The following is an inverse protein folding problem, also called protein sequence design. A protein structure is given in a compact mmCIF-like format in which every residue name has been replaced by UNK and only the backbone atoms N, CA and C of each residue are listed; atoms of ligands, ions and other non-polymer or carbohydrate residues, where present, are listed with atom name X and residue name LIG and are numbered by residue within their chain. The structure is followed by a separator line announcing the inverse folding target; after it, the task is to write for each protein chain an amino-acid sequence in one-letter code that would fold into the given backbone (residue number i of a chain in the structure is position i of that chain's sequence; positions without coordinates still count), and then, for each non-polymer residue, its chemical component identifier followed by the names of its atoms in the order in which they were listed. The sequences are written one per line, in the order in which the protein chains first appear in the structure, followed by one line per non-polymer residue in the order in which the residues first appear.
data_IF_142054278100
#
_entry.id   IF_142054278100
#
_cell.length_a   1.000
_cell.length_b   1.000
_cell.length_c   1.000
_cell.angle_alpha   90.00
_cell.angle_beta   90.00
_cell.angle_gamma   90.00
#
_symmetry.space_group_name_H-M   'P 1'
#
loop_
_entity.id
_entity.type
_entity.pdbx_description
1 polymer ?
#
# COMPACT_ATOMS: atom_id res chain seq x y z
N UNK A 1 3.49 7.14 -9.93
CA UNK A 1 5.24 7.42 -8.99
C UNK A 1 4.97 8.59 -8.54
N UNK A 2 4.35 8.19 -6.94
CA UNK A 2 4.73 9.21 -6.08
C UNK A 2 5.97 9.07 -5.32
N UNK A 3 6.96 10.24 -5.66
CA UNK A 3 8.29 10.10 -5.61
C UNK A 3 8.20 10.79 -3.83
N UNK A 4 8.27 9.71 -2.76
CA UNK A 4 8.08 9.72 -1.32
C UNK A 4 9.19 10.69 -0.48
N UNK A 5 10.79 11.18 -1.37
CA UNK A 5 11.32 11.78 -0.36
C UNK A 5 10.91 13.47 -1.48
N UNK A 6 10.17 13.57 -2.61
CA UNK A 6 9.77 14.59 -2.97
C UNK A 6 9.27 15.21 -1.82
N UNK A 7 7.65 14.39 -1.39
CA UNK A 7 6.40 14.60 -0.69
C UNK A 7 7.42 15.33 0.84
N UNK A 8 8.12 13.96 1.21
CA UNK A 8 9.00 14.73 2.64
C UNK A 8 9.03 15.93 2.82
N UNK A 9 10.36 16.01 1.58
CA UNK A 9 10.75 17.66 1.33
C UNK A 9 9.44 18.48 1.37
N UNK A 10 8.54 18.96 0.48
CA UNK A 10 7.83 20.09 0.74
C UNK A 10 7.28 19.59 1.35
N UNK A 11 7.18 18.77 2.78
CA UNK A 11 5.69 18.64 3.70
C UNK A 11 7.07 19.43 4.88
N UNK A 12 8.32 18.99 4.58
CA UNK A 12 9.25 20.20 5.24
C UNK A 12 9.07 21.47 5.13
N UNK A 13 9.54 22.13 3.98
CA UNK A 13 9.55 22.93 3.31
C UNK A 13 8.18 23.93 3.91
N UNK A 14 7.39 23.80 3.84
CA UNK A 14 5.69 23.72 4.25
C UNK A 14 5.54 24.12 5.90
N UNK A 15 6.60 22.89 6.80
CA UNK A 15 6.55 23.24 8.25
C UNK A 15 7.34 24.82 8.25
N UNK A 16 8.68 24.79 7.53
CA UNK A 16 9.40 25.82 7.81
C UNK A 16 8.70 26.95 7.08
N UNK A 17 8.07 27.18 6.57
CA UNK A 17 7.67 28.59 5.76
C UNK A 17 6.28 29.11 6.49
N UNK A 18 5.36 27.64 7.15
CA UNK A 18 4.24 28.49 7.78
C UNK A 18 3.93 28.82 9.27
N UNK A 19 3.54 29.59 9.66
CA UNK A 19 3.19 30.45 10.96
C UNK A 19 2.74 29.08 12.29
N UNK A 20 2.43 28.80 12.25
CA UNK A 20 1.50 27.22 12.71
C UNK A 20 2.78 25.70 13.57
N UNK A 21 3.87 26.50 13.08
CA UNK A 21 5.01 25.35 13.35
C UNK A 21 6.01 25.99 14.38
N UNK A 22 6.28 26.68 14.67
CA UNK A 22 7.59 27.35 15.61
C UNK A 22 7.41 27.20 16.64
N UNK A 23 8.86 27.21 17.23
CA UNK A 23 9.08 26.61 19.22
C UNK A 23 8.60 28.08 19.76
N UNK A 24 7.67 28.08 20.94
CA UNK A 24 7.93 29.07 21.58
C UNK A 24 8.21 28.51 23.44
N UNK A 25 9.23 29.67 23.69
CA UNK A 25 9.99 29.84 24.97
C UNK A 25 8.85 30.70 26.05
N UNK A 26 7.22 30.66 25.42
CA UNK A 26 6.69 30.92 26.83
C UNK A 26 5.76 30.35 27.14
N UNK A 27 5.74 29.90 29.01
CA UNK A 27 4.90 29.48 29.74
C UNK A 27 3.66 29.60 29.03
N UNK A 28 2.53 28.19 28.57
CA UNK A 28 1.12 28.59 28.32
C UNK A 28 1.09 28.63 26.40
N UNK A 29 2.26 27.97 25.88
CA UNK A 29 2.09 28.27 24.30
C UNK A 29 2.53 27.20 24.07
N UNK A 30 2.36 25.55 24.13
CA UNK A 30 2.81 24.33 23.87
C UNK A 30 1.85 24.37 22.93
N UNK A 31 1.79 24.35 21.48
CA UNK A 31 0.81 23.59 20.39
C UNK A 31 0.92 22.14 21.33
N UNK A 32 -0.49 22.36 21.92
CA UNK A 32 -0.88 20.96 22.24
C UNK A 32 -1.52 19.80 21.27
N UNK A 33 -1.35 19.98 20.10
CA UNK A 33 -1.31 19.32 19.21
C UNK A 33 -3.56 19.64 18.52
N UNK A 34 -3.36 20.47 19.00
CA UNK A 34 -4.55 20.80 18.48
C UNK A 34 -5.28 21.21 17.23
N UNK A 35 -5.22 20.52 16.20
CA UNK A 35 -5.32 20.58 14.81
C UNK A 35 -4.36 20.01 14.27
N UNK A 36 -4.64 20.13 12.53
CA UNK A 36 -4.10 19.59 11.82
C UNK A 36 -3.82 21.00 10.30
N UNK A 37 -2.45 20.87 9.87
CA UNK A 37 -2.43 21.72 8.69
C UNK A 37 -2.56 20.70 7.17
N UNK A 38 -2.82 21.88 6.66
CA UNK A 38 -3.11 20.97 5.04
C UNK A 38 -1.83 21.39 4.34
N UNK A 39 -1.14 20.54 4.02
CA UNK A 39 0.01 20.92 2.34
C UNK A 39 -0.74 20.21 1.59
N UNK A 40 -0.45 20.71 0.47
CA UNK A 40 -0.90 20.30 -0.88
C UNK A 40 0.36 19.59 -1.58
N UNK A 41 0.60 18.86 -1.84
CA UNK A 41 2.16 18.33 -2.87
C UNK A 41 1.52 17.25 -3.84
N UNK A 42 1.66 18.49 -5.13
CA UNK A 42 0.98 17.45 -6.19
C UNK A 42 -0.08 17.09 -6.40
N UNK A 43 -0.92 17.77 -6.16
CA UNK A 43 -2.88 17.78 -6.11
C UNK A 43 -3.20 16.86 -5.14
N UNK A 44 -1.84 16.02 -4.09
CA UNK A 44 -2.80 15.57 -2.67
C UNK A 44 -2.45 16.36 -1.84
N UNK A 45 -4.04 15.86 -0.88
CA UNK A 45 -3.60 16.99 0.96
C UNK A 45 -2.88 16.02 1.60
N UNK A 46 -2.52 16.59 2.25
CA UNK A 46 -1.63 15.80 3.38
C UNK A 46 -1.55 16.45 4.46
N UNK A 47 -1.93 15.76 6.09
CA UNK A 47 -2.51 16.54 6.93
C UNK A 47 -0.98 16.87 8.08
N UNK A 48 -0.58 17.88 8.53
CA UNK A 48 0.53 17.57 9.30
C UNK A 48 0.15 18.29 10.84
N UNK A 49 0.14 17.87 11.80
CA UNK A 49 -0.30 18.20 13.45
C UNK A 49 0.15 19.64 13.62
N UNK A 50 -0.27 20.18 14.41
CA UNK A 50 0.12 21.66 14.81
C UNK A 50 0.60 21.74 15.85
N UNK A 51 1.79 22.53 16.14
CA UNK A 51 2.28 22.89 17.08
C UNK A 51 3.70 23.10 17.01
N UNK A 52 4.79 23.21 18.13
CA UNK A 52 6.19 23.41 18.41
C UNK A 52 7.03 21.73 17.62
N UNK A 53 8.09 22.64 17.14
CA UNK A 53 9.01 21.31 16.19
C UNK A 53 10.02 21.30 16.82
N UNK A 54 10.73 20.61 17.34
CA UNK A 54 13.00 20.75 17.03
C UNK A 54 12.95 19.72 15.61
N UNK A 55 14.15 19.82 15.50
CA UNK A 55 14.59 19.31 14.05
C UNK A 55 14.66 18.26 14.36
N UNK A 56 14.12 17.06 14.86
CA UNK A 56 13.90 15.53 14.81
C UNK A 56 12.55 15.33 14.66
N UNK A 57 11.47 15.99 15.15
CA UNK A 57 9.93 16.06 15.06
C UNK A 57 10.00 16.10 13.95
N UNK A 58 9.83 17.13 13.30
CA UNK A 58 9.95 17.82 12.07
C UNK A 58 10.07 16.77 11.18
N UNK A 59 11.10 16.41 10.92
CA UNK A 59 11.61 15.62 9.90
C UNK A 59 10.86 14.39 10.04
N UNK A 60 10.82 13.40 11.02
CA UNK A 60 10.37 12.40 11.71
C UNK A 60 8.84 12.40 11.09
N UNK A 61 7.98 13.91 11.62
CA UNK A 61 6.36 13.48 11.25
C UNK A 61 6.21 13.80 9.44
N UNK A 62 7.26 14.11 8.88
CA UNK A 62 7.25 14.84 7.41
C UNK A 62 7.56 13.31 6.62
N UNK A 63 8.12 12.46 6.71
CA UNK A 63 8.73 11.47 6.60
C UNK A 63 7.68 10.70 6.86
N UNK A 64 6.71 10.14 7.99
CA UNK A 64 5.88 9.53 8.13
C UNK A 64 4.56 10.07 7.37
N UNK A 65 4.12 11.19 7.22
CA UNK A 65 3.13 11.84 6.57
C UNK A 65 3.44 11.41 4.68
N UNK A 66 4.35 10.98 4.49
CA UNK A 66 5.21 10.83 3.33
C UNK A 66 5.04 9.45 2.77
N UNK A 67 5.19 8.59 4.12
CA UNK A 67 4.84 6.79 3.86
C UNK A 67 3.33 6.60 4.34
N UNK A 68 2.76 7.46 4.61
CA UNK A 68 1.15 7.41 5.33
C UNK A 68 0.58 6.47 4.02
N UNK A 69 -0.20 5.48 4.76
CA UNK A 69 -0.88 4.55 3.74
C UNK A 69 -0.01 3.55 3.06
N UNK A 70 1.08 3.47 2.90
CA UNK A 70 2.20 2.40 2.12
C UNK A 70 2.45 1.45 3.37
N UNK A 71 3.01 0.40 2.95
CA UNK A 71 2.83 -0.92 3.71
C UNK A 71 4.62 -0.93 4.95
N UNK A 72 4.81 0.90 4.48
CA UNK A 72 5.87 0.83 5.28
C UNK A 72 5.45 2.13 6.43
N UNK A 73 3.91 2.03 6.62
CA UNK A 73 3.52 3.00 7.60
C UNK A 73 3.47 2.52 8.89
N UNK A 74 3.81 3.18 9.97
CA UNK A 74 4.17 3.08 11.27
C UNK A 74 5.89 2.19 11.62
N UNK A 75 6.49 2.18 10.26
CA UNK A 75 8.01 2.15 10.57
C UNK A 75 8.98 2.86 11.31
N UNK A 76 8.91 3.98 10.74
CA UNK A 76 9.38 5.12 11.39
C UNK A 76 8.64 5.41 12.80
N UNK A 77 8.08 4.73 13.68
CA UNK A 77 7.21 5.31 15.02
C UNK A 77 8.16 5.18 16.07
N UNK A 78 9.01 4.40 16.13
CA UNK A 78 10.28 4.82 16.96
C UNK A 78 10.91 5.40 17.09
N UNK A 79 10.93 6.17 15.98
CA UNK A 79 12.07 7.49 16.03
C UNK A 79 11.51 8.88 16.43
N UNK A 80 11.90 9.26 17.59
CA UNK A 80 11.40 10.29 18.52
C UNK A 80 12.37 10.96 19.49
N UNK A 81 13.47 10.86 19.00
CA UNK A 81 14.85 11.77 18.90
C UNK A 81 15.57 11.87 17.88
N UNK A 82 16.71 12.91 17.55
CA UNK A 82 18.07 12.61 16.67
C UNK A 82 18.99 11.56 17.29
N UNK A 83 19.05 10.85 18.19
CA UNK A 83 19.64 10.52 18.19
C UNK A 83 19.64 8.79 18.68
N UNK A 84 18.33 8.81 17.98
CA UNK A 84 17.78 7.18 17.76
C UNK A 84 17.38 7.31 16.62
N UNK A 85 17.13 8.27 15.57
CA UNK A 85 16.91 8.29 14.16
C UNK A 85 17.40 7.92 13.52
N UNK A 86 18.76 7.32 13.42
CA UNK A 86 19.95 6.79 12.50
C UNK A 86 19.37 4.70 12.70
N UNK A 87 19.17 4.76 13.51
CA UNK A 87 19.25 3.05 14.24
C UNK A 87 17.63 2.70 13.65
N UNK A 88 16.58 3.94 14.03
CA UNK A 88 14.45 3.69 13.35
C UNK A 88 14.84 3.84 12.02
N UNK A 89 15.54 4.20 11.32
CA UNK A 89 15.42 4.81 9.58
C UNK A 89 16.01 3.58 9.17
N UNK A 90 16.93 3.54 9.27
CA UNK A 90 18.03 2.06 8.66
C UNK A 90 16.90 0.70 8.87
N UNK A 91 16.37 0.78 10.29
CA UNK A 91 16.01 -0.72 10.68
C UNK A 91 14.03 -0.71 9.80
N UNK A 92 14.03 0.27 9.55
CA UNK A 92 12.65 0.90 8.79
C UNK A 92 13.03 -0.31 7.26
N UNK A 93 14.03 -0.27 6.66
CA UNK A 93 14.80 -0.38 5.51
C UNK A 93 14.70 0.59 4.00
N UNK A 94 13.78 1.55 4.79
CA UNK A 94 13.57 3.16 4.03
C UNK A 94 14.46 3.71 3.35
N UNK A 95 16.17 3.73 4.48
CA UNK A 95 17.52 4.19 4.65
C UNK A 95 18.46 4.08 4.50
N UNK A 96 19.41 4.11 4.16
CA UNK A 96 20.99 3.77 4.03
C UNK A 96 21.70 4.62 4.57
N UNK A 97 22.58 4.62 5.40
CA UNK A 97 23.36 5.27 6.39
C UNK A 97 24.81 5.96 5.24
N UNK A 98 24.90 6.78 5.26
CA UNK A 98 26.19 7.04 4.54
C UNK A 98 27.11 7.89 5.01
N UNK A 99 28.34 8.02 5.08
CA UNK A 99 29.26 9.23 5.48
C UNK A 99 29.15 10.67 4.81
N UNK A 100 29.58 11.88 5.28
CA UNK A 100 29.22 12.45 4.91
C UNK A 100 30.18 13.04 3.65
N UNK A 101 30.73 12.62 2.61
CA UNK A 101 31.50 11.85 2.03
C UNK A 101 30.53 12.17 0.44
N UNK A 102 29.04 11.51 0.48
CA UNK A 102 28.30 11.17 -0.28
C UNK A 102 27.72 12.58 -0.69
N UNK A 103 27.06 12.69 -1.82
CA UNK A 103 25.77 13.85 -2.29
C UNK A 103 24.43 13.18 -1.99
N UNK A 104 24.14 14.46 -0.60
CA UNK A 104 22.56 13.84 -0.67
C UNK A 104 21.48 14.93 -1.60
N UNK A 105 20.35 13.41 -1.65
CA UNK A 105 19.48 13.80 -2.60
C UNK A 105 18.41 14.69 -1.97
N UNK A 106 17.34 15.23 -2.50
CA UNK A 106 15.97 15.98 -1.98
C UNK A 106 15.25 14.87 -1.15
N UNK A 107 14.92 15.01 -0.03
CA UNK A 107 14.21 13.90 1.12
C UNK A 107 15.37 13.46 1.87
N UNK A 108 16.15 13.36 1.55
CA UNK A 108 18.00 12.52 2.36
C UNK A 108 18.01 13.41 3.34
N UNK A 109 18.25 12.82 4.80
CA UNK A 109 18.79 14.03 6.49
C UNK A 109 19.81 13.89 6.62
N UNK A 110 20.36 14.92 7.19
CA UNK A 110 21.67 15.36 7.53
C UNK A 110 21.43 14.94 8.68
N UNK A 111 22.28 14.39 9.65
CA UNK A 111 22.17 13.70 10.96
C UNK A 111 23.50 14.33 11.63
N UNK A 112 23.35 14.78 12.71
CA UNK A 112 24.09 14.73 13.67
C UNK A 112 23.40 13.93 14.51
N UNK A 113 24.19 12.85 15.23
CA UNK A 113 23.43 11.69 16.20
C UNK A 113 23.39 12.43 17.57
N UNK A 114 24.37 13.51 18.26
CA UNK A 114 23.79 13.68 19.38
C UNK A 114 23.48 15.55 19.52
N UNK A 115 22.95 16.04 18.11
CA UNK A 115 22.23 17.31 18.65
C UNK A 115 21.70 17.81 17.70
N UNK A 116 21.50 17.48 16.13
CA UNK A 116 20.70 18.27 15.59
C UNK A 116 20.57 17.05 13.88
N UNK A 117 19.11 17.62 13.02
CA UNK A 117 18.78 17.06 11.80
C UNK A 117 18.53 18.10 11.39
N UNK A 118 18.65 17.84 9.77
CA UNK A 118 17.70 18.58 8.80
C UNK A 118 17.60 17.91 7.35
N UNK A 119 16.74 18.26 6.65
CA UNK A 119 16.30 17.70 5.74
C UNK A 119 16.82 18.27 4.20
N UNK A 120 17.10 17.57 3.41
CA UNK A 120 17.82 18.21 1.89
C UNK A 120 16.84 18.62 1.16
N UNK A 121 16.69 19.50 0.49
CA UNK A 121 15.40 20.41 -0.45
C UNK A 121 15.76 20.03 -1.83
N UNK A 122 17.26 20.35 -2.12
CA UNK A 122 18.15 19.98 -3.61
C UNK A 122 19.53 19.91 -3.32
N UNK A 123 19.68 18.50 -4.21
CA UNK A 123 20.91 18.18 -4.09
C UNK A 123 22.23 19.15 -4.84
N UNK A 124 22.59 19.86 -5.33
CA UNK A 124 23.54 20.47 -5.97
C UNK A 124 22.90 22.47 -6.29
N UNK A 125 23.11 23.44 -5.52
CA UNK A 125 24.15 23.49 -3.84
C UNK A 125 22.87 22.91 -3.41
N UNK A 126 23.47 22.08 -2.11
CA UNK A 126 22.78 21.38 -1.26
C UNK A 126 21.97 22.63 -0.43
N UNK A 127 20.42 22.50 -0.16
CA UNK A 127 19.48 23.23 0.17
C UNK A 127 18.76 22.73 1.84
N UNK A 128 19.24 23.11 2.85
CA UNK A 128 18.77 22.50 3.70
C UNK A 128 17.72 23.12 4.55
N UNK A 129 16.67 22.67 4.54
CA UNK A 129 15.02 23.13 5.90
C UNK A 129 15.26 22.07 6.72
N UNK A 130 15.56 23.36 8.06
CA UNK A 130 16.06 22.68 9.46
C UNK A 130 15.15 23.46 10.68
N UNK A 131 14.92 23.03 11.64
CA UNK A 131 14.07 23.68 12.74
C UNK A 131 15.51 23.91 13.85
N UNK A 132 15.73 25.15 14.69
CA UNK A 132 17.05 25.38 15.19
C UNK A 132 16.87 24.83 16.71
N UNK A 133 15.65 24.03 16.78
CA UNK A 133 16.14 23.27 18.09
C UNK A 133 16.63 22.02 18.45
N UNK A 134 17.62 22.17 19.17
CA UNK A 134 18.35 20.47 19.67
C UNK A 134 17.21 20.25 20.40
N UNK A 135 17.61 18.88 20.82
CA UNK A 135 16.71 17.74 22.02
C UNK A 135 17.22 18.03 23.18
N UNK A 136 17.45 19.05 23.42
CA UNK A 136 17.56 19.77 24.71
C UNK A 136 17.26 20.99 24.74
N UNK A 137 16.36 21.88 23.76
CA UNK A 137 15.66 23.50 23.94
C UNK A 137 16.69 23.87 23.51
N UNK A 138 17.92 23.87 23.29
CA UNK A 138 19.05 25.01 22.69
C UNK A 138 18.79 25.36 21.70
N UNK A 139 19.06 26.59 20.99
CA UNK A 139 18.73 26.99 19.53
C UNK A 139 20.96 27.10 19.04
N UNK A 140 20.59 26.42 17.99
CA UNK A 140 21.41 25.93 17.46
C UNK A 140 21.47 26.76 15.97
N UNK A 141 22.70 27.77 16.00
CA UNK A 141 22.86 28.56 14.65
C UNK A 141 22.11 29.49 14.30
N UNK A 142 20.91 30.16 15.58
CA UNK A 142 20.66 30.98 15.51
C UNK A 142 20.72 32.01 16.84
N UNK A 143 19.73 33.10 17.51
CA UNK A 143 20.00 34.17 18.51
C UNK A 143 19.20 33.61 19.25
N UNK A 144 19.22 33.37 20.77
CA UNK A 144 17.98 33.30 22.00
C UNK A 144 17.33 34.45 22.00
N UNK A 145 16.06 34.15 21.76
CA UNK A 145 14.71 35.04 21.37
C UNK A 145 15.30 36.46 20.77
N UNK A 146 15.64 35.65 19.03
CA UNK A 146 14.84 35.88 17.86
C UNK A 146 13.11 35.65 17.57
N UNK A 147 13.01 36.53 17.90
CA UNK A 147 11.44 36.66 18.38
C UNK A 147 10.61 36.74 17.15
N UNK A 148 11.41 36.40 16.12
CA UNK A 148 10.46 36.31 14.64
C UNK A 148 9.46 35.51 14.36
N UNK A 149 9.17 34.51 15.30
CA UNK A 149 8.06 33.18 15.29
C UNK A 149 8.39 32.06 14.38
N UNK A 150 9.43 31.90 14.28
CA UNK A 150 10.08 31.03 13.40
C UNK A 150 11.41 30.38 13.64
N UNK A 151 11.61 29.20 14.08
CA UNK A 151 12.51 28.61 14.86
C UNK A 151 12.76 27.74 13.63
N UNK A 152 12.95 27.89 12.56
CA UNK A 152 13.31 27.39 11.14
C UNK A 152 13.40 27.99 10.09
N UNK A 153 14.50 27.32 9.27
CA UNK A 153 15.78 27.99 8.72
C UNK A 153 15.31 27.02 7.20
N UNK A 154 14.98 27.72 5.57
CA UNK A 154 15.53 26.89 4.80
C UNK A 154 16.84 27.94 4.24
N UNK A 155 18.10 27.13 4.20
CA UNK A 155 19.52 27.97 3.62
C UNK A 155 20.56 27.27 2.78
N UNK A 156 20.68 27.63 2.10
CA UNK A 156 22.45 26.96 1.36
C UNK A 156 22.89 26.38 2.33
N UNK A 157 23.43 24.84 1.69
CA UNK A 157 24.13 23.94 3.33
C UNK A 157 25.27 24.67 3.91
N UNK A 158 25.59 24.73 4.97
CA UNK A 158 26.53 25.02 5.80
C UNK A 158 27.58 23.78 6.62
N UNK A 159 28.66 24.12 6.78
CA UNK A 159 29.89 23.77 7.51
C UNK A 159 29.34 23.28 8.84
N UNK A 160 28.80 21.75 9.43
CA UNK A 160 28.38 21.55 10.60
C UNK A 160 29.26 20.37 10.84
N UNK A 161 29.52 19.78 11.41
CA UNK A 161 29.95 18.12 12.42
C UNK A 161 28.39 17.49 12.15
N UNK A 162 28.15 17.52 11.05
CA UNK A 162 27.01 16.46 10.53
C UNK A 162 28.25 14.73 10.42
N UNK A 163 27.41 13.81 11.16
CA UNK A 163 27.98 12.48 11.59
C UNK A 163 27.97 11.98 10.23
N UNK A 164 26.28 11.79 9.29
CA UNK A 164 26.58 11.68 8.24
C UNK A 164 24.98 11.72 7.83
N UNK A 165 24.71 10.62 6.48
CA UNK A 165 23.65 11.48 5.98
C UNK A 165 22.40 9.98 5.90
N UNK A 166 21.23 10.04 6.27
CA UNK A 166 20.53 8.99 5.94
C UNK A 166 19.54 9.23 4.77
N UNK A 167 19.92 8.46 3.53
CA UNK A 167 19.76 8.42 1.80
C UNK A 167 18.83 7.52 2.23
N UNK A 168 17.85 7.91 1.75
CA UNK A 168 16.80 7.33 1.30
C UNK A 168 16.83 6.91 -0.30
N UNK A 169 16.50 4.99 -0.06
CA UNK A 169 16.48 4.36 -0.90
C UNK A 169 15.56 4.26 -2.29
N UNK A 170 14.32 4.93 -1.82
CA UNK A 170 13.26 5.02 -3.11
C UNK A 170 12.45 3.07 -2.67
N UNK A 171 12.69 2.92 -1.09
CA UNK A 171 11.73 1.59 -1.39
C UNK A 171 9.73 1.92 -1.52
N UNK A 172 10.10 3.04 -0.40
CA UNK A 172 8.48 3.59 -0.53
C UNK A 172 8.09 4.66 -1.80
N UNK A 173 8.55 4.73 -2.70
CA UNK A 173 8.82 4.96 -4.01
C UNK A 173 7.78 3.93 -5.22
N UNK A 174 6.80 4.26 -5.67
CA UNK A 174 5.91 3.45 -6.37
C UNK A 174 6.42 2.19 -7.05
N UNK A 175 6.99 1.21 -6.61
CA UNK A 175 6.55 -0.18 -7.73
C UNK A 175 5.24 -0.73 -6.89
N UNK A 176 3.89 -0.13 -6.98
CA UNK A 176 2.54 0.06 -6.23
C UNK A 176 2.12 -0.75 -5.77
N UNK A 177 2.03 -1.45 -4.69
CA UNK A 177 0.26 -1.83 -4.43
C UNK A 177 -0.92 -2.00 -5.45
N UNK A 178 -1.01 -2.91 -5.83
CA UNK A 178 -2.03 -3.10 -7.15
C UNK A 178 -1.93 -4.05 -7.93
N UNK A 179 -2.69 -3.92 -9.07
CA UNK A 179 -2.41 -4.65 -10.42
C UNK A 179 -1.39 -4.18 -11.63
N UNK A 180 -0.76 -4.91 -11.71
CA UNK A 180 0.51 -4.22 -12.64
C UNK A 180 0.25 -4.83 -14.03
N UNK A 181 0.38 -4.93 -15.05
CA UNK A 181 0.58 -5.90 -16.62
C UNK A 181 1.55 -5.44 -17.32
N UNK A 182 2.16 -6.91 -17.51
CA UNK A 182 3.19 -6.99 -18.48
C UNK A 182 2.85 -7.78 -19.47
N UNK A 183 3.14 -7.53 -20.70
CA UNK A 183 2.53 -8.42 -21.71
C UNK A 183 1.62 -8.84 -22.04
N UNK A 184 0.90 -8.76 -21.85
CA UNK A 184 -0.49 -8.83 -21.75
C UNK A 184 -0.96 -9.86 -20.55
N UNK A 185 -0.36 -9.95 -19.39
CA UNK A 185 -0.54 -11.06 -18.31
C UNK A 185 -0.40 -9.52 -17.32
N UNK A 186 -1.45 -9.55 -15.63
CA UNK A 186 -1.65 -8.95 -14.58
C UNK A 186 -0.96 -9.80 -13.43
N UNK A 187 -0.47 -9.35 -12.85
CA UNK A 187 0.03 -9.89 -11.62
C UNK A 187 -0.63 -8.42 -10.44
N UNK A 188 -1.11 -9.42 -9.64
CA UNK A 188 -1.06 -8.23 -7.99
C UNK A 188 0.02 -8.72 -7.38
N UNK A 189 0.55 -7.04 -6.49
CA UNK A 189 1.30 -6.90 -5.60
C UNK A 189 0.81 -6.33 -4.21
N UNK A 190 0.78 -6.95 -3.44
CA UNK A 190 0.24 -6.64 -1.90
C UNK A 190 1.16 -4.87 -1.69
N UNK A 191 0.88 -4.23 -0.84
CA UNK A 191 1.75 -2.94 -0.18
C UNK A 191 3.04 -3.71 -0.05
N UNK A 192 2.93 -4.33 0.71
CA UNK A 192 4.33 -4.69 1.49
C UNK A 192 5.27 -5.57 0.47
N UNK A 193 5.11 -5.49 -0.92
CA UNK A 193 6.04 -5.72 -1.59
C UNK A 193 5.98 -7.13 -2.50
N UNK A 194 5.08 -7.78 -1.60
CA UNK A 194 4.56 -9.15 -1.86
C UNK A 194 3.66 -9.39 -2.91
N UNK A 195 4.00 -10.55 -3.82
CA UNK A 195 3.21 -10.88 -5.08
C UNK A 195 2.63 -12.28 -4.60
N UNK A 196 1.21 -12.31 -4.62
CA UNK A 196 0.77 -14.08 -4.76
C UNK A 196 1.18 -15.21 -5.49
N UNK A 197 1.42 -16.17 -5.21
CA UNK A 197 2.00 -17.00 -6.15
C UNK A 197 1.46 -18.43 -5.84
N UNK A 198 1.16 -18.94 -6.52
CA UNK A 198 0.74 -20.39 -6.80
C UNK A 198 -0.66 -20.52 -5.81
N UNK A 199 -1.61 -19.42 -5.10
CA UNK A 199 -2.19 -18.89 -4.36
C UNK A 199 -3.42 -17.99 -4.70
N UNK A 200 -4.57 -18.57 -4.10
CA UNK A 200 -5.64 -17.29 -4.25
C UNK A 200 -5.59 -16.49 -3.40
N UNK A 201 -6.28 -15.27 -3.73
CA UNK A 201 -5.75 -13.67 -3.24
C UNK A 201 -7.14 -12.66 -3.49
N UNK A 202 -7.76 -12.05 -2.28
CA UNK A 202 -9.12 -11.66 -2.14
C UNK A 202 -8.67 -10.12 -2.46
N UNK A 203 -9.11 -9.57 -3.73
CA UNK A 203 -8.32 -8.22 -4.01
C UNK A 203 -9.54 -7.52 -4.07
N UNK A 204 -10.16 -6.52 -3.58
CA UNK A 204 -11.74 -6.11 -3.28
C UNK A 204 -12.41 -6.53 -3.11
N UNK A 205 -12.67 -7.68 -2.27
CA UNK A 205 -13.73 -8.15 -2.30
C UNK A 205 -14.23 -9.19 -3.32
N UNK A 206 -13.12 -9.32 -4.21
CA UNK A 206 -13.29 -10.22 -5.58
C UNK A 206 -11.82 -11.40 -4.87
N UNK A 207 -12.40 -12.41 -5.56
CA UNK A 207 -10.86 -13.79 -5.30
C UNK A 207 -10.31 -13.96 -6.49
N UNK A 208 -8.89 -14.22 -6.53
CA UNK A 208 -8.12 -14.30 -7.67
C UNK A 208 -6.95 -15.32 -7.81
N UNK A 209 -6.89 -16.11 -8.36
CA UNK A 209 -6.04 -17.16 -8.64
C UNK A 209 -4.46 -17.06 -9.48
N UNK A 210 -3.12 -16.88 -8.38
CA UNK A 210 -2.14 -16.73 -9.26
C UNK A 210 -1.25 -18.03 -9.53
N UNK A 211 -1.23 -17.81 -10.75
CA UNK A 211 0.19 -19.10 -10.92
C UNK A 211 1.42 -19.16 -10.16
N UNK A 212 2.56 -20.07 -10.44
CA UNK A 212 3.68 -20.11 -9.67
C UNK A 212 4.66 -18.73 -9.82
N UNK A 213 4.77 -18.25 -10.48
CA UNK A 213 5.37 -17.23 -11.33
C UNK A 213 4.81 -15.70 -11.14
N UNK A 214 3.33 -15.83 -10.30
CA UNK A 214 2.75 -14.74 -9.87
C UNK A 214 1.66 -14.19 -11.11
N UNK A 215 1.50 -14.62 -11.88
CA UNK A 215 0.73 -13.87 -13.25
C UNK A 215 -0.99 -14.54 -12.52
N UNK A 216 -1.67 -13.53 -12.49
CA UNK A 216 -3.10 -13.85 -12.64
C UNK A 216 -3.67 -14.79 -13.56
N UNK A 217 -4.45 -15.95 -13.16
CA UNK A 217 -5.09 -16.41 -14.27
C UNK A 217 -6.49 -16.31 -14.65
N UNK A 218 -6.97 -17.11 -15.47
CA UNK A 218 -8.67 -17.01 -15.65
C UNK A 218 -8.62 -18.06 -16.50
N UNK A 219 -9.90 -18.32 -16.77
CA UNK A 219 -10.60 -19.56 -17.42
C UNK A 219 -10.67 -20.51 -16.18
N UNK A 220 -11.20 -21.60 -16.22
CA UNK A 220 -11.22 -23.01 -15.61
C UNK A 220 -9.89 -23.43 -15.11
N UNK A 221 -9.94 -23.74 -13.76
CA UNK A 221 -8.58 -23.97 -13.04
C UNK A 221 -9.02 -25.48 -12.36
N UNK A 222 -8.05 -26.20 -11.98
CA UNK A 222 -8.54 -27.48 -11.22
C UNK A 222 -7.41 -27.36 -10.04
N UNK A 223 -7.99 -26.48 -8.76
CA UNK A 223 -7.20 -26.85 -7.78
C UNK A 223 -7.76 -27.87 -5.92
N UNK A 224 -6.74 -28.32 -5.54
CA UNK A 224 -7.40 -29.43 -4.56
C UNK A 224 -8.20 -30.09 -4.87
N UNK A 225 -8.52 -30.71 -6.51
CA UNK A 225 -9.50 -32.01 -6.94
C UNK A 225 -10.89 -31.05 -7.14
N UNK A 226 -11.06 -29.67 -6.74
CA UNK A 226 -12.27 -29.10 -7.43
C UNK A 226 -12.04 -28.45 -8.25
N UNK A 227 -12.63 -27.87 -9.13
CA UNK A 227 -12.92 -26.80 -10.56
C UNK A 227 -13.41 -25.47 -10.27
N UNK A 228 -12.61 -24.34 -10.48
CA UNK A 228 -13.36 -22.89 -10.64
C UNK A 228 -13.08 -22.64 -12.19
N UNK A 229 -13.70 -21.28 -12.37
CA UNK A 229 -13.29 -20.77 -13.34
C UNK A 229 -13.38 -19.19 -13.22
N UNK A 230 -12.77 -18.46 -13.50
CA UNK A 230 -12.09 -17.15 -13.43
C UNK A 230 -12.22 -16.52 -15.12
N UNK A 231 -13.55 -15.56 -14.30
CA UNK A 231 -13.90 -14.18 -15.52
C UNK A 231 -12.16 -13.66 -16.50
N UNK A 232 -12.88 -13.52 -17.10
CA UNK A 232 -11.58 -12.59 -18.02
C UNK A 232 -10.58 -11.19 -17.68
N UNK A 233 -11.78 -11.16 -16.33
CA UNK A 233 -11.14 -10.18 -15.59
C UNK A 233 -10.49 -10.38 -14.10
N UNK A 234 -10.34 -12.03 -14.50
CA UNK A 234 -9.11 -12.58 -13.52
C UNK A 234 -10.22 -13.06 -12.33
N UNK A 235 -11.43 -12.53 -12.23
CA UNK A 235 -12.42 -12.86 -10.68
C UNK A 235 -12.94 -13.68 -10.79
N UNK A 236 -13.27 -14.59 -9.41
CA UNK A 236 -13.67 -15.92 -9.85
C UNK A 236 -15.03 -15.88 -10.04
N UNK A 237 -15.37 -16.43 -10.93
CA UNK A 237 -17.19 -16.85 -10.74
C UNK A 237 -17.96 -17.22 -9.79
N UNK A 238 -18.76 -17.17 -9.82
CA UNK A 238 -19.83 -17.56 -8.73
C UNK A 238 -21.29 -17.59 -9.18
N UNK A 239 -22.00 -18.84 -8.74
CA UNK A 239 -23.35 -18.94 -9.72
C UNK A 239 -23.64 -19.98 -10.74
N UNK A 240 -24.75 -19.27 -11.47
CA UNK A 240 -24.96 -19.73 -13.17
C UNK A 240 -23.66 -19.66 -13.92
N UNK A 241 -22.89 -20.46 -14.61
CA UNK A 241 -21.76 -19.99 -15.77
C UNK A 241 -22.68 -20.60 -16.69
N UNK A 242 -22.39 -19.61 -18.12
CA UNK A 242 -22.72 -20.35 -19.36
C UNK A 242 -20.89 -20.17 -20.21
N UNK A 243 -20.95 -21.63 -20.14
CA UNK A 243 -19.50 -21.36 -21.35
C UNK A 243 -19.70 -22.76 -22.02
N UNK A 244 -19.09 -21.89 -23.52
CA UNK A 244 -18.69 -22.91 -25.06
C UNK A 244 -20.65 -23.38 -24.81
N UNK A 245 -21.35 -22.87 -24.79
CA UNK A 245 -22.97 -23.96 -24.89
C UNK A 245 -23.20 -24.74 -23.83
N UNK A 246 -22.68 -24.71 -22.99
CA UNK A 246 -23.05 -25.28 -21.81
C UNK A 246 -23.57 -24.60 -20.11
N UNK A 247 -23.89 -24.67 -19.61
CA UNK A 247 -24.22 -24.03 -17.95
C UNK A 247 -23.79 -24.76 -17.36
N UNK A 248 -23.02 -24.35 -16.62
CA UNK A 248 -22.49 -24.75 -15.21
C UNK A 248 -22.99 -24.22 -13.71
N UNK A 249 -22.58 -24.70 -12.08
CA UNK A 249 -23.10 -23.98 -12.08
C UNK A 249 -21.90 -24.10 -10.67
N UNK A 250 -21.40 -22.98 -10.19
CA UNK A 250 -20.29 -22.88 -9.11
C UNK A 250 -20.70 -22.53 -7.65
N UNK A 251 -20.88 -23.14 -6.25
CA UNK A 251 -21.22 -22.78 -5.55
C UNK A 251 -20.75 -21.39 -5.06
N UNK A 252 -22.13 -20.15 -4.69
CA UNK A 252 -21.64 -19.28 -4.24
C UNK A 252 -20.58 -18.94 -2.76
N UNK A 253 -19.92 -17.94 -2.43
CA UNK A 253 -19.08 -17.96 -1.52
C UNK A 253 -17.65 -18.69 -1.95
N UNK A 254 -17.77 -20.21 -2.21
CA UNK A 254 -16.97 -20.99 -2.59
C UNK A 254 -16.70 -21.27 -3.60
N UNK A 255 -16.55 -20.69 -4.63
CA UNK A 255 -16.49 -20.57 -6.28
C UNK A 255 -16.06 -21.97 -6.81
N UNK A 256 -16.29 -23.68 -6.64
CA UNK A 256 -16.02 -24.60 -6.68
C UNK A 256 -17.11 -25.06 -7.36
N UNK A 257 -16.74 -25.58 -9.01
CA UNK A 257 -17.97 -26.25 -9.46
C UNK A 257 -18.58 -27.57 -8.76
N UNK A 258 -20.15 -27.44 -9.01
CA UNK A 258 -20.76 -28.60 -8.28
C UNK A 258 -21.23 -29.65 -9.23
N UNK A 259 -21.31 -31.04 -8.70
CA UNK A 259 -21.48 -31.88 -9.84
C UNK A 259 -22.68 -32.81 -9.02
N UNK A 260 -23.45 -33.07 -9.88
CA UNK A 260 -24.66 -34.12 -9.21
C UNK A 260 -26.21 -33.26 -8.75
N UNK A 261 -26.61 -33.73 -8.40
CA UNK A 261 -27.87 -33.00 -8.07
C UNK A 261 -27.77 -31.66 -7.07
N UNK A 262 -28.03 -30.51 -7.48
CA UNK A 262 -28.08 -29.47 -6.76
C UNK A 262 -29.26 -28.70 -6.64
N UNK A 263 -29.66 -28.16 -5.48
CA UNK A 263 -30.97 -27.07 -5.46
C UNK A 263 -30.47 -25.71 -5.25
N UNK A 264 -31.34 -24.92 -6.38
CA UNK A 264 -30.74 -23.48 -6.44
C UNK A 264 -32.01 -22.35 -6.98
N UNK A 265 -32.40 -22.18 -5.74
CA UNK A 265 -33.68 -21.20 -5.75
C UNK A 265 -34.73 -21.87 -5.59
N UNK A 266 -34.66 -22.82 -4.47
CA UNK A 266 -35.98 -23.94 -4.70
C UNK A 266 -35.92 -25.26 -5.71
N UNK A 267 -35.63 -24.48 -7.06
CA UNK A 267 -35.30 -25.74 -8.28
C UNK A 267 -34.66 -26.39 -7.93
N UNK A 268 -34.39 -27.90 -8.76
CA UNK A 268 -33.80 -28.68 -8.37
C UNK A 268 -32.82 -29.20 -9.73
N UNK A 269 -31.76 -29.29 -9.84
CA UNK A 269 -30.89 -29.79 -10.94
C UNK A 269 -30.08 -30.91 -11.20
N UNK A 270 -29.55 -30.94 -12.14
CA UNK A 270 -28.50 -32.19 -11.97
C UNK A 270 -27.37 -31.90 -12.97
N UNK A 271 -26.21 -31.84 -12.62
CA UNK A 271 -25.15 -31.74 -12.82
C UNK A 271 -23.86 -32.84 -13.55
N UNK A 272 -23.50 -33.02 -14.61
CA UNK A 272 -23.17 -34.26 -14.92
C UNK A 272 -22.09 -34.10 -13.81
N UNK A 273 -21.72 -35.74 -13.11
CA UNK A 273 -20.67 -36.28 -12.63
C UNK A 273 -19.23 -35.75 -12.85
N UNK A 274 -19.24 -36.43 -13.76
CA UNK A 274 -18.14 -37.11 -15.19
C UNK A 274 -18.32 -36.44 -16.43
N UNK A 275 -17.41 -36.83 -17.10
CA UNK A 275 -17.98 -36.34 -18.59
C UNK A 275 -18.29 -37.82 -19.36
N UNK A 276 -19.53 -37.57 -19.72
CA UNK A 276 -20.31 -38.63 -20.90
C UNK A 276 -20.17 -38.38 -21.86
N UNK A 277 -19.91 -38.86 -22.76
CA UNK A 277 -19.76 -38.98 -24.47
C UNK A 277 -19.85 -37.63 -25.18
N UNK A 278 -20.86 -36.52 -24.92
CA UNK A 278 -20.87 -35.58 -25.63
C UNK A 278 -20.91 -34.16 -24.76
N UNK A 279 -21.18 -34.50 -23.39
CA UNK A 279 -21.63 -33.50 -21.92
C UNK A 279 -20.40 -33.67 -21.09
N UNK A 280 -19.68 -32.31 -21.01
CA UNK A 280 -18.47 -32.05 -19.83
C UNK A 280 -18.94 -32.50 -18.17
N UNK A 281 -17.96 -32.62 -17.86
CA UNK A 281 -18.18 -32.75 -16.32
C UNK A 281 -18.47 -31.60 -15.40
N UNK A 282 -19.79 -31.61 -14.89
CA UNK A 282 -20.19 -29.80 -14.11
C UNK A 282 -21.19 -29.26 -15.27
N UNK A 283 -21.42 -30.10 -16.30
CA UNK A 283 -22.34 -29.64 -17.42
C UNK A 283 -24.08 -29.76 -16.90
N UNK A 284 -24.80 -28.24 -17.17
CA UNK A 284 -26.24 -29.02 -16.37
C UNK A 284 -27.19 -29.93 -17.52
N UNK A 285 -28.00 -30.87 -17.02
CA UNK A 285 -28.66 -32.08 -18.15
C UNK A 285 -29.81 -30.91 -18.11
N UNK A 286 -30.28 -30.94 -19.33
CA UNK A 286 -32.07 -30.17 -19.77
C UNK A 286 -32.69 -31.30 -20.78
N UNK A 287 -33.53 -31.39 -20.34
CA UNK A 287 -34.74 -32.34 -21.34
C UNK A 287 -34.99 -33.84 -20.59
N UNK A 288 -35.32 -35.09 -21.49
CA UNK A 288 -35.30 -36.00 -20.83
C UNK A 288 -33.95 -36.89 -20.34
N UNK A 289 -33.47 -37.25 -19.12
CA UNK A 289 -32.19 -38.24 -18.89
C UNK A 289 -32.64 -39.40 -17.87
N UNK A 290 -32.18 -40.11 -17.73
CA UNK A 290 -32.14 -41.28 -16.88
C UNK A 290 -30.81 -41.09 -15.68
N UNK A 291 -31.81 -40.62 -14.42
CA UNK A 291 -30.51 -40.59 -13.20
C UNK A 291 -30.91 -41.28 -12.54
N UNK A 292 -29.84 -42.03 -11.89
CA UNK A 292 -29.94 -43.30 -10.55
C UNK A 292 -31.14 -44.41 -11.21
N UNK A 293 -31.31 -44.88 -12.07
CA UNK A 293 -32.75 -45.63 -12.30
C UNK A 293 -33.85 -45.43 -12.88
N UNK A 294 -33.94 -43.55 -12.57
CA UNK A 294 -35.20 -42.89 -12.92
C UNK A 294 -35.39 -41.95 -13.56
N UNK A 295 -36.26 -41.92 -14.63
CA UNK A 295 -36.54 -41.10 -15.58
C UNK A 295 -37.00 -40.05 -15.42
N UNK A 296 -36.28 -38.62 -15.66
CA UNK A 296 -36.26 -37.36 -15.18
C UNK A 296 -36.87 -36.76 -16.19
N UNK A 297 -37.27 -35.81 -16.20
CA UNK A 297 -37.45 -34.85 -17.15
C UNK A 297 -36.91 -33.35 -16.53
N UNK A 298 -36.30 -32.51 -17.31
CA UNK A 298 -35.35 -31.36 -17.19
C UNK A 298 -36.74 -30.49 -17.92
N UNK A 299 -36.53 -29.05 -17.51
CA UNK A 299 -36.62 -27.81 -18.63
C UNK A 299 -35.93 -27.44 -19.24
N UNK A 300 -36.08 -26.50 -20.44
CA UNK A 300 -34.93 -25.75 -21.09
C UNK A 300 -34.53 -24.82 -20.02
N UNK A 301 -34.58 -24.64 -18.65
CA UNK A 301 -34.11 -23.73 -18.00
C UNK A 301 -33.29 -24.57 -17.11
N UNK A 302 -33.64 -26.22 -17.32
CA UNK A 302 -32.20 -27.47 -16.65
C UNK A 302 -33.40 -27.47 -15.50
N UNK A 303 -34.10 -26.96 -14.69
CA UNK A 303 -34.94 -27.52 -13.57
C UNK A 303 -36.04 -28.47 -14.07
N UNK A 304 -35.61 -29.55 -12.97
CA UNK A 304 -36.55 -31.02 -12.53
C UNK A 304 -37.85 -30.82 -12.59
N UNK A 305 -38.82 -30.80 -13.71
CA UNK A 305 -39.99 -30.46 -13.59
C UNK A 305 -40.61 -32.18 -12.98
N UNK A 306 -40.30 -33.19 -13.58
CA UNK A 306 -40.61 -34.79 -13.33
C UNK A 306 -39.66 -35.72 -12.47
N UNK A 307 -39.93 -36.86 -11.86
CA UNK A 307 -39.06 -38.06 -11.63
C UNK A 307 -39.99 -39.03 -11.58
#
# INVERSE_FOLDING_TARGET
MTDRAKVAAALHLHLCEHDWHGYTQGQGRWGDGEGVCKAVVNGVTYEVEQGDRDCSSSVIECWKAAIKGTPYEGKLDGATYTGNMRQVFTQSGLFEWRPMTCVAQQGDVYLNEASHTAMCQSGVPDVLSEFLIDENGNIIGGTVGDQTGRESIVRAYYDYPWDGILCYNGLADDEPAGWHRENGKWRYCGPDGSCPKDEWEKVNGKWYLFDKDGWMLVGWQKRDGRWYHLASDGSMDEGWLKDNGYWYYLEPGQGHMRTGWTTVGGKRYYLHPEKDGIHPEGSMVVGPADIDGKHCEFGADGALVRR
#
